data_IF_941127178366
#
_entry.id   IF_941127178366
#
_cell.length_a   1.000
_cell.length_b   1.000
_cell.length_c   1.000
_cell.angle_alpha   90.00
_cell.angle_beta   90.00
_cell.angle_gamma   90.00
#
_symmetry.space_group_name_H-M   'P 1'
#
loop_
_entity.id
_entity.type
_entity.pdbx_description
1 polymer ?
#
# COMPACT_ATOMS: atom_id res chain seq x y z
N UNK A 1 -24.93 -11.07 23.92
CA UNK A 1 -25.47 -11.31 22.01
C UNK A 1 -24.26 -10.65 21.05
N UNK A 2 -23.38 -11.36 21.14
CA UNK A 2 -22.20 -10.55 19.61
C UNK A 2 -22.83 -9.96 18.68
N UNK A 3 -22.80 -8.33 18.70
CA UNK A 3 -23.13 -8.04 17.51
C UNK A 3 -21.95 -8.08 16.67
N UNK A 4 -22.22 -8.55 15.03
CA UNK A 4 -21.04 -8.68 14.26
C UNK A 4 -21.22 -7.07 13.54
N UNK A 5 -20.01 -6.40 14.15
CA UNK A 5 -20.26 -4.90 13.00
C UNK A 5 -18.87 -5.48 12.11
N UNK A 6 -18.87 -4.85 10.63
CA UNK A 6 -17.70 -5.02 10.32
C UNK A 6 -17.13 -3.40 11.45
N UNK A 7 -15.61 -3.71 11.15
CA UNK A 7 -14.70 -2.89 11.77
C UNK A 7 -13.62 -2.72 10.90
N UNK A 8 -13.08 -2.99 9.35
CA UNK A 8 -12.88 -2.23 8.45
C UNK A 8 -13.31 -3.37 6.91
N UNK A 9 -13.22 -2.82 5.82
CA UNK A 9 -13.57 -3.14 4.59
C UNK A 9 -12.13 -2.84 3.57
N UNK A 10 -12.27 -3.51 2.67
CA UNK A 10 -11.27 -3.66 1.95
C UNK A 10 -11.28 -4.34 0.21
N UNK A 11 -10.75 -3.10 -0.77
CA UNK A 11 -10.95 -3.93 -1.80
C UNK A 11 -9.32 -3.93 -2.37
N UNK A 12 -8.91 -4.82 -2.95
CA UNK A 12 -7.62 -5.29 -3.48
C UNK A 12 -7.53 -5.90 -4.79
N UNK A 13 -6.81 -4.99 -6.07
CA UNK A 13 -6.37 -5.56 -6.99
C UNK A 13 -5.29 -6.36 -7.01
N UNK A 14 -4.88 -7.86 -7.69
CA UNK A 14 -4.00 -8.77 -7.68
C UNK A 14 -3.39 -8.53 -9.04
N UNK A 15 -1.86 -8.82 -9.40
CA UNK A 15 -1.74 -9.09 -10.70
C UNK A 15 -0.93 -10.74 -10.60
N UNK A 16 -2.11 -11.69 -11.33
CA UNK A 16 -1.13 -12.79 -11.70
C UNK A 16 0.01 -12.76 -12.42
N UNK A 17 0.66 -13.63 -11.56
CA UNK A 17 2.14 -13.39 -12.21
C UNK A 17 2.52 -14.76 -13.08
N UNK A 18 3.10 -15.02 -14.38
CA UNK A 18 3.63 -16.11 -14.70
C UNK A 18 4.78 -16.40 -13.86
N UNK A 19 5.26 -17.65 -12.97
CA UNK A 19 6.72 -17.44 -12.55
C UNK A 19 7.78 -17.88 -13.28
N UNK A 20 7.72 -18.31 -14.37
CA UNK A 20 8.94 -18.58 -15.56
C UNK A 20 9.37 -17.27 -16.58
N UNK A 21 8.07 -16.67 -16.69
CA UNK A 21 8.36 -15.10 -17.62
C UNK A 21 8.55 -13.99 -16.52
N UNK A 22 8.01 -13.94 -15.73
CA UNK A 22 7.76 -12.83 -14.27
C UNK A 22 7.02 -11.95 -14.82
N UNK A 23 6.00 -12.33 -15.94
CA UNK A 23 5.35 -10.98 -16.67
C UNK A 23 3.10 -11.72 -16.00
N UNK A 24 2.93 -10.45 -16.01
CA UNK A 24 1.29 -10.46 -15.88
C UNK A 24 1.05 -11.20 -16.74
N UNK A 25 0.05 -11.99 -16.20
CA UNK A 25 -0.89 -13.07 -17.06
C UNK A 25 -2.21 -12.92 -16.71
N UNK A 26 -2.79 -13.76 -17.64
CA UNK A 26 -4.56 -13.87 -17.03
C UNK A 26 -4.59 -15.66 -16.32
N UNK A 27 -5.31 -15.10 -14.81
CA UNK A 27 -5.82 -16.25 -14.86
C UNK A 27 -6.66 -17.31 -15.47
N UNK A 28 -6.39 -18.70 -15.45
CA UNK A 28 -7.39 -19.32 -15.86
C UNK A 28 -9.23 -19.32 -15.42
N UNK A 29 -10.03 -19.68 -15.89
CA UNK A 29 -11.51 -19.79 -15.56
C UNK A 29 -10.96 -20.91 -14.15
N UNK A 30 -10.40 -21.84 -14.13
CA UNK A 30 -10.09 -23.15 -13.39
C UNK A 30 -9.40 -22.54 -11.90
N UNK A 31 -8.82 -21.24 -12.04
CA UNK A 31 -8.13 -20.67 -10.97
C UNK A 31 -8.97 -19.62 -10.32
N UNK A 32 -10.00 -19.01 -10.97
CA UNK A 32 -10.73 -18.20 -10.36
C UNK A 32 -12.20 -18.99 -9.62
N UNK A 33 -12.18 -20.03 -10.09
CA UNK A 33 -13.43 -20.89 -9.76
C UNK A 33 -13.12 -21.15 -8.31
N UNK A 34 -11.85 -21.74 -8.15
CA UNK A 34 -11.43 -21.94 -6.58
C UNK A 34 -12.07 -21.10 -5.61
N UNK A 35 -12.27 -19.57 -5.77
CA UNK A 35 -12.33 -18.70 -4.82
C UNK A 35 -13.69 -18.12 -5.08
N UNK A 36 -14.40 -18.53 -5.85
CA UNK A 36 -15.87 -17.82 -5.47
C UNK A 36 -15.76 -17.00 -6.14
N UNK A 37 -17.38 -16.25 -6.43
CA UNK A 37 -17.76 -14.91 -6.95
C UNK A 37 -18.24 -14.19 -6.24
N UNK A 38 -18.07 -12.98 -5.32
CA UNK A 38 -19.51 -12.76 -4.93
C UNK A 38 -19.91 -11.15 -5.13
N UNK A 39 -20.80 -10.58 -4.36
CA UNK A 39 -21.14 -9.31 -4.97
C UNK A 39 -19.63 -8.17 -4.56
N UNK A 40 -19.99 -7.40 -5.33
CA UNK A 40 -18.72 -6.17 -4.62
C UNK A 40 -19.45 -5.74 -3.76
N UNK A 41 -18.08 -4.98 -2.97
CA UNK A 41 -18.33 -4.12 -1.65
C UNK A 41 -19.22 -3.02 -1.99
N UNK A 42 -20.38 -2.62 -1.64
CA UNK A 42 -20.42 -1.17 -1.38
C UNK A 42 -20.03 -0.40 -0.67
N UNK A 43 -18.69 0.09 -1.40
CA UNK A 43 -18.31 1.11 -0.91
C UNK A 43 -17.22 1.91 -1.91
N UNK A 44 -17.43 3.27 -1.44
CA UNK A 44 -16.56 4.62 -2.63
C UNK A 44 -15.41 3.74 -3.01
N UNK A 45 -15.28 3.39 -4.26
CA UNK A 45 -14.16 2.81 -5.23
C UNK A 45 -13.66 3.86 -6.34
N UNK A 46 -12.25 4.36 -5.24
CA UNK A 46 -11.41 5.84 -6.00
C UNK A 46 -10.77 5.02 -6.94
N UNK A 47 -9.96 5.24 -8.04
CA UNK A 47 -9.36 5.09 -9.08
C UNK A 47 -7.97 4.47 -8.60
N UNK A 48 -7.45 3.15 -9.19
CA UNK A 48 -6.13 2.45 -8.65
C UNK A 48 -5.24 3.51 -8.76
N UNK A 49 -4.59 4.35 -9.23
CA UNK A 49 -3.34 5.10 -9.18
C UNK A 49 -3.98 6.39 -8.01
N UNK A 50 -3.26 6.80 -6.89
CA UNK A 50 -2.77 7.32 -6.61
C UNK A 50 -2.41 8.86 -6.92
N UNK A 51 -3.00 9.65 -6.87
CA UNK A 51 -2.54 11.05 -7.57
C UNK A 51 -1.32 11.89 -6.53
N UNK A 52 -0.34 11.60 -7.43
CA UNK A 52 0.97 12.48 -6.27
C UNK A 52 0.98 13.84 -6.20
N UNK A 53 1.38 14.15 -5.07
CA UNK A 53 1.21 15.73 -4.55
C UNK A 53 2.18 16.45 -5.53
N UNK A 54 1.58 17.91 -5.68
CA UNK A 54 2.72 18.74 -6.20
C UNK A 54 4.20 18.88 -5.87
N UNK A 55 4.10 19.04 -4.25
CA UNK A 55 4.88 19.90 -3.27
C UNK A 55 5.19 18.31 -2.59
N UNK A 56 6.42 18.12 -1.78
CA UNK A 56 6.48 16.75 -0.83
C UNK A 56 7.75 17.52 0.19
N UNK A 57 7.86 17.26 1.47
CA UNK A 57 9.10 17.22 2.29
C UNK A 57 9.63 16.63 2.37
N UNK A 58 10.93 16.30 2.37
CA UNK A 58 11.70 14.88 2.39
C UNK A 58 11.84 14.74 3.90
N UNK A 59 12.39 13.52 4.11
CA UNK A 59 12.24 13.17 5.64
C UNK A 59 13.56 12.59 6.01
N UNK A 60 14.03 11.84 7.18
CA UNK A 60 15.05 11.27 7.12
C UNK A 60 15.20 9.75 6.65
N UNK A 61 16.00 9.16 5.80
CA UNK A 61 16.18 7.93 4.97
C UNK A 61 16.39 7.19 5.85
N UNK A 62 16.05 6.02 5.97
CA UNK A 62 16.06 4.22 6.88
C UNK A 62 16.70 3.57 5.97
N UNK A 63 16.73 2.25 6.48
CA UNK A 63 17.70 1.28 5.99
C UNK A 63 16.47 0.04 6.43
N UNK A 64 16.40 -0.83 5.15
CA UNK A 64 14.85 -1.64 5.03
C UNK A 64 16.35 -2.85 6.34
N UNK A 65 15.54 -3.03 7.16
CA UNK A 65 16.04 -4.49 8.02
C UNK A 65 14.98 -6.00 8.48
N UNK A 66 16.04 -6.58 8.70
CA UNK A 66 15.44 -7.98 8.36
C UNK A 66 14.40 -8.56 9.10
N UNK A 67 13.44 -7.46 9.81
CA UNK A 67 12.25 -7.93 10.35
C UNK A 67 11.32 -7.19 9.50
N UNK A 68 11.38 -6.94 8.29
CA UNK A 68 10.65 -5.70 7.45
C UNK A 68 10.19 -7.26 6.29
N UNK A 69 11.18 -8.03 6.29
CA UNK A 69 11.29 -9.13 5.29
C UNK A 69 10.75 -10.23 5.33
N UNK A 70 9.67 -10.39 4.06
CA UNK A 70 9.22 -11.92 4.23
C UNK A 70 9.37 -12.76 3.36
N UNK A 71 8.97 -14.00 3.23
CA UNK A 71 9.68 -14.99 2.82
C UNK A 71 9.93 -15.47 1.42
N UNK A 72 9.59 -14.23 0.85
CA UNK A 72 9.69 -13.90 -0.45
C UNK A 72 11.55 -12.90 -1.16
N UNK A 73 11.87 -12.75 0.03
CA UNK A 73 12.92 -12.41 0.33
C UNK A 73 12.84 -10.32 0.14
N UNK A 74 11.46 -9.95 0.27
CA UNK A 74 11.24 -8.65 -0.31
C UNK A 74 10.22 -8.32 1.30
N UNK A 75 10.64 -6.94 1.02
CA UNK A 75 9.95 -6.18 2.35
C UNK A 75 8.06 -6.75 2.26
N UNK A 76 7.19 -6.88 3.03
CA UNK A 76 6.43 -7.54 3.43
C UNK A 76 5.23 -6.02 3.16
N UNK A 77 4.47 -6.46 2.47
CA UNK A 77 3.44 -5.11 2.22
C UNK A 77 2.79 -4.63 3.66
N UNK A 78 2.53 -4.91 4.56
CA UNK A 78 2.24 -4.74 5.64
C UNK A 78 3.43 -3.87 6.35
N UNK A 79 4.58 -4.24 6.15
CA UNK A 79 5.58 -3.21 6.72
C UNK A 79 6.04 -1.75 6.01
N UNK A 80 4.98 -1.49 4.62
CA UNK A 80 5.25 -0.29 4.27
C UNK A 80 3.84 0.89 4.94
N UNK A 81 3.21 -0.08 5.07
CA UNK A 81 2.13 0.31 5.79
C UNK A 81 2.49 0.88 7.53
N UNK A 82 3.19 0.36 7.78
CA UNK A 82 3.86 0.38 9.50
C UNK A 82 4.92 1.67 9.35
N UNK A 83 5.49 1.43 8.08
CA UNK A 83 6.44 2.88 7.87
C UNK A 83 6.06 3.85 7.78
N UNK A 84 5.05 4.14 7.00
CA UNK A 84 4.00 5.07 6.41
C UNK A 84 3.99 5.69 7.68
N UNK A 85 3.09 5.10 8.72
CA UNK A 85 2.32 5.59 9.97
C UNK A 85 3.51 5.96 11.23
N UNK A 86 4.62 5.81 10.61
CA UNK A 86 5.85 6.37 11.75
C UNK A 86 5.81 8.12 11.45
N UNK A 87 4.96 8.75 10.26
CA UNK A 87 5.10 9.82 9.94
C UNK A 87 4.32 10.52 9.91
N UNK A 88 3.12 9.83 10.50
CA UNK A 88 1.79 10.72 10.91
C UNK A 88 1.50 11.05 11.92
N UNK A 89 0.77 12.48 12.27
CA UNK A 89 0.22 12.74 13.78
C UNK A 89 -0.59 11.63 13.95
N UNK A 90 0.34 11.75 15.65
CA UNK A 90 -0.28 10.42 16.59
C UNK A 90 -2.11 10.68 17.16
N UNK A 91 -2.83 11.53 16.56
CA UNK A 91 -4.17 11.87 16.93
C UNK A 91 -4.87 11.53 15.65
N UNK A 92 -4.47 10.97 14.47
CA UNK A 92 -4.51 11.28 13.49
C UNK A 92 -5.55 10.01 13.20
N UNK A 93 -7.03 10.09 13.11
CA UNK A 93 -8.41 9.25 13.00
C UNK A 93 -8.45 8.81 11.89
N UNK A 94 -7.62 7.73 11.26
CA UNK A 94 -7.95 7.37 9.18
C UNK A 94 -9.12 6.75 9.15
N UNK A 95 -9.57 7.18 8.27
CA UNK A 95 -10.73 6.94 7.47
C UNK A 95 -11.04 5.98 6.52
N UNK A 96 -9.92 6.12 6.22
CA UNK A 96 -9.07 5.44 4.73
C UNK A 96 -7.81 5.77 3.96
N UNK A 97 -7.79 4.52 4.20
CA UNK A 97 -6.24 3.83 3.33
C UNK A 97 -6.20 3.31 2.40
N UNK A 98 -5.61 3.98 1.68
CA UNK A 98 -4.71 3.86 0.23
C UNK A 98 -3.66 3.18 -0.03
N UNK A 99 -3.27 2.35 -0.50
CA UNK A 99 -1.49 2.11 -1.19
C UNK A 99 -1.48 1.45 -2.14
N UNK A 100 -0.58 2.18 -3.23
CA UNK A 100 0.00 1.65 -4.35
C UNK A 100 1.05 0.86 -3.97
N UNK A 101 1.64 -0.30 -4.62
CA UNK A 101 3.02 -0.97 -4.28
C UNK A 101 3.64 -0.62 -5.87
N UNK A 102 4.31 -0.27 -6.01
CA UNK A 102 4.91 -0.02 -7.74
C UNK A 102 6.10 -0.79 -7.53
N UNK A 103 7.02 -1.29 -6.46
CA UNK A 103 8.52 -2.27 -6.60
C UNK A 103 8.54 -3.24 -5.12
N UNK A 104 9.15 -4.32 -5.22
CA UNK A 104 9.37 -4.37 -4.15
C UNK A 104 11.23 -3.79 -3.80
N UNK A 105 10.84 -3.84 -2.33
CA UNK A 105 12.33 -3.14 -2.11
C UNK A 105 13.14 -4.84 -0.81
N UNK A 106 14.14 -4.91 -0.62
CA UNK A 106 15.13 -5.76 -0.57
C UNK A 106 15.85 -5.25 0.66
N UNK A 107 16.07 -6.51 1.22
CA UNK A 107 17.24 -5.92 2.35
C UNK A 107 17.99 -5.18 2.26
N UNK A 108 18.66 -4.22 3.17
CA UNK A 108 19.63 -3.45 3.14
C UNK A 108 19.52 -2.35 1.56
N UNK A 109 17.96 -2.74 0.99
CA UNK A 109 18.27 -1.04 0.76
C UNK A 109 17.77 0.51 1.87
N UNK A 110 17.86 1.44 1.10
CA UNK A 110 17.65 2.68 1.40
C UNK A 110 16.04 2.95 1.08
N UNK A 111 15.21 3.44 2.02
CA UNK A 111 13.74 3.96 2.03
C UNK A 111 14.33 5.56 2.28
N UNK A 112 13.58 6.69 1.24
CA UNK A 112 13.50 8.11 1.14
C UNK A 112 12.23 8.40 1.11
N UNK A 113 11.72 8.59 2.63
CA UNK A 113 10.21 8.64 2.56
C UNK A 113 10.12 10.55 2.03
N UNK A 114 8.64 10.72 1.75
CA UNK A 114 8.68 11.99 1.17
C UNK A 114 7.25 12.60 2.06
N UNK A 115 6.54 13.14 2.44
CA UNK A 115 5.48 13.22 2.83
C UNK A 115 4.60 14.73 2.46
N UNK A 116 3.81 14.68 1.99
CA UNK A 116 2.59 15.49 1.88
C UNK A 116 1.32 15.92 2.35
N UNK A 117 1.29 16.61 3.27
CA UNK A 117 -0.06 17.20 3.28
C UNK A 117 -1.01 18.02 2.85
N UNK A 118 -2.24 17.74 2.73
CA UNK A 118 -3.09 18.31 1.21
C UNK A 118 -4.17 18.49 2.53
N UNK A 119 -5.05 19.70 2.04
CA UNK A 119 -6.46 19.60 3.02
C UNK A 119 -7.37 18.51 3.46
N UNK A 120 -7.36 17.51 2.65
CA UNK A 120 -8.48 16.57 2.42
C UNK A 120 -7.33 15.07 2.64
N UNK A 121 -6.36 15.00 2.67
CA UNK A 121 -5.17 14.07 2.73
C UNK A 121 -3.82 13.91 3.14
N UNK A 122 -3.47 13.03 3.29
CA UNK A 122 -1.91 13.42 3.87
C UNK A 122 -1.47 12.36 2.97
N UNK A 123 -0.04 12.33 1.85
CA UNK A 123 0.38 11.25 1.05
C UNK A 123 1.90 11.50 1.42
N UNK A 124 2.32 9.45 1.86
CA UNK A 124 3.56 8.96 2.03
C UNK A 124 4.01 8.59 0.65
N UNK A 125 4.90 8.98 0.42
CA UNK A 125 5.98 8.48 -0.67
C UNK A 125 7.14 7.45 -0.54
N UNK A 126 7.44 6.36 -0.45
CA UNK A 126 8.53 5.55 0.24
C UNK A 126 9.30 5.35 -0.97
N UNK A 127 10.18 5.95 -1.08
CA UNK A 127 11.40 5.93 -2.72
C UNK A 127 12.68 5.61 -2.16
N UNK A 128 12.97 5.25 -3.90
CA UNK A 128 14.54 4.65 -3.51
C UNK A 128 15.59 5.86 -3.86
N UNK A 129 16.80 5.59 -3.98
CA UNK A 129 17.59 6.70 -3.96
C UNK A 129 17.42 8.24 -5.26
N UNK A 130 16.99 7.15 -5.94
CA UNK A 130 16.39 7.85 -7.64
C UNK A 130 15.08 8.73 -7.78
N UNK A 131 14.14 8.94 -6.54
CA UNK A 131 12.89 9.41 -6.04
C UNK A 131 11.90 8.44 -6.85
N UNK A 132 12.23 7.36 -6.85
CA UNK A 132 11.32 6.15 -7.80
C UNK A 132 10.65 5.61 -6.30
N UNK A 133 9.29 5.47 -6.22
CA UNK A 133 8.50 5.07 -5.10
C UNK A 133 8.73 3.72 -5.20
N UNK A 134 8.65 3.01 -4.05
CA UNK A 134 8.49 1.56 -3.74
C UNK A 134 6.83 1.24 -3.19
N UNK A 135 6.16 2.16 -2.60
CA UNK A 135 4.82 2.46 -2.35
C UNK A 135 4.59 3.76 -2.55
N UNK A 136 3.18 4.41 -2.33
CA UNK A 136 2.62 5.17 -2.20
C UNK A 136 1.57 5.24 -1.49
N UNK A 137 1.08 5.63 0.00
CA UNK A 137 0.14 5.82 0.49
C UNK A 137 -0.83 6.99 0.88
N UNK A 138 -1.64 6.87 0.63
CA UNK A 138 -2.85 7.98 0.64
C UNK A 138 -3.82 7.58 2.41
N UNK A 139 -3.77 8.47 3.31
CA UNK A 139 -4.77 8.55 4.18
C UNK A 139 -5.86 9.61 4.64
N UNK A 140 -6.59 9.33 4.41
CA UNK A 140 -8.02 9.98 5.02
C UNK A 140 -8.37 10.37 5.76
N UNK A 141 -8.86 11.66 6.83
CA UNK A 141 -9.78 11.19 7.99
C UNK A 141 -11.16 10.84 7.77
N UNK A 142 -11.68 11.00 8.48
CA UNK A 142 -12.88 10.82 8.84
C UNK A 142 -13.65 12.80 9.29
N UNK A 143 -14.31 12.87 7.81
CA UNK A 143 -14.62 14.22 8.14
C UNK A 143 -15.68 14.28 9.25
#
# INVERSE_FOLDING_TARGET
>A
MYKRQYLACANSVWAFIDTETGRPTRPQPKDVQLYGVEEPLDIPYEGRKIRLPEETDDLEAFPVRKHHIDTNEHVNNCQYVQMALEFLPDDLQIAQLRVEYKKAAVLGDMIYPKLSEEADRIVVELCDEQAKPYAVLEFKEEI
#
